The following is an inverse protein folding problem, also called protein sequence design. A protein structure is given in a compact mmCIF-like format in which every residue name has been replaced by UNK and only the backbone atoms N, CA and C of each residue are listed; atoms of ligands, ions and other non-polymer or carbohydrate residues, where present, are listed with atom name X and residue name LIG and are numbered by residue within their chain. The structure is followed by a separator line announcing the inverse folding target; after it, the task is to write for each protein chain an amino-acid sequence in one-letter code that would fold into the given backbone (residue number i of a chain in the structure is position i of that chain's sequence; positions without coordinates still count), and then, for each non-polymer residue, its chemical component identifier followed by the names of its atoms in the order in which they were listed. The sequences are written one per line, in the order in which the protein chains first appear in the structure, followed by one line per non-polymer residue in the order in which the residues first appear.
data_IF_539109119233
#
_entry.id   IF_539109119233
#
_cell.length_a   1.000
_cell.length_b   1.000
_cell.length_c   1.000
_cell.angle_alpha   90.00
_cell.angle_beta   90.00
_cell.angle_gamma   90.00
#
_symmetry.space_group_name_H-M   'P 1'
#
loop_
_entity.id
_entity.type
_entity.pdbx_description
1 polymer ?
#
# COMPACT_ATOMS: atom_id res chain seq x y z
N UNK A 1 -15.31 -24.10 5.03
CA UNK A 1 -14.20 -25.09 4.03
C UNK A 1 -13.24 -24.32 4.83
N UNK A 2 -11.94 -25.35 5.44
CA UNK A 2 -10.75 -25.06 6.37
C UNK A 2 -10.02 -25.45 5.12
N UNK A 3 -9.38 -24.01 4.91
CA UNK A 3 -7.81 -24.13 4.13
C UNK A 3 -6.90 -24.91 4.26
N UNK A 4 -6.53 -26.21 3.46
CA UNK A 4 -5.46 -27.15 4.13
C UNK A 4 -4.05 -26.75 5.01
N UNK A 5 -3.57 -26.98 5.82
CA UNK A 5 -2.72 -26.07 6.42
C UNK A 5 -1.11 -27.09 5.86
N UNK A 6 -0.28 -25.92 5.24
CA UNK A 6 1.22 -26.27 4.76
C UNK A 6 1.66 -27.42 5.70
N UNK A 7 2.46 -28.48 5.01
CA UNK A 7 3.18 -29.42 5.87
C UNK A 7 4.54 -29.24 5.48
N UNK A 8 5.54 -29.14 6.01
CA UNK A 8 6.85 -29.05 6.04
C UNK A 8 7.86 -29.92 6.63
N UNK A 9 8.75 -29.93 6.77
CA UNK A 9 9.69 -31.52 7.16
C UNK A 9 11.08 -30.62 7.23
N UNK A 10 11.76 -31.15 8.58
CA UNK A 10 12.80 -30.49 9.02
C UNK A 10 13.78 -30.96 8.03
N UNK A 11 14.57 -30.07 7.61
CA UNK A 11 15.68 -30.31 6.17
C UNK A 11 17.15 -31.73 7.68
N UNK A 12 17.07 -31.43 8.69
CA UNK A 12 17.87 -32.44 9.18
C UNK A 12 17.58 -33.94 9.80
N UNK A 13 16.53 -33.64 10.72
CA UNK A 13 15.81 -35.13 11.62
C UNK A 13 14.62 -35.42 10.38
N UNK A 14 14.27 -34.83 9.41
CA UNK A 14 12.92 -35.07 8.61
C UNK A 14 12.10 -34.72 9.16
N UNK A 15 11.52 -34.58 10.66
CA UNK A 15 10.89 -34.46 11.96
C UNK A 15 9.58 -33.16 11.24
N UNK A 16 8.06 -34.28 10.74
CA UNK A 16 7.18 -33.20 10.42
C UNK A 16 6.59 -31.64 11.14
N UNK A 17 6.75 -30.29 10.24
CA UNK A 17 6.12 -29.13 11.23
C UNK A 17 5.53 -29.10 10.28
N UNK A 18 3.81 -28.44 11.28
CA UNK A 18 3.15 -27.66 10.89
C UNK A 18 3.11 -26.21 11.46
N UNK A 19 2.16 -25.37 10.94
CA UNK A 19 1.82 -24.13 11.21
C UNK A 19 1.83 -23.54 12.54
N UNK A 20 1.42 -24.29 13.29
CA UNK A 20 1.13 -24.31 15.18
C UNK A 20 2.93 -24.49 15.25
N UNK A 21 3.80 -25.32 14.96
CA UNK A 21 5.21 -25.26 15.23
C UNK A 21 6.07 -23.92 15.06
N UNK A 22 6.02 -23.19 14.39
CA UNK A 22 6.55 -22.21 14.26
C UNK A 22 6.02 -21.19 14.95
N UNK A 23 4.45 -20.48 15.49
CA UNK A 23 4.11 -20.04 15.91
C UNK A 23 4.20 -20.51 17.50
N UNK A 24 4.58 -21.66 18.07
CA UNK A 24 5.13 -22.40 19.22
C UNK A 24 6.43 -22.12 19.40
N UNK A 25 7.21 -21.47 18.39
CA UNK A 25 8.65 -21.61 18.20
C UNK A 25 9.03 -22.72 18.56
N UNK A 26 8.47 -23.82 18.15
CA UNK A 26 9.47 -25.47 17.84
C UNK A 26 9.71 -25.64 16.59
N UNK A 27 9.36 -24.54 15.57
CA UNK A 27 9.93 -24.81 14.36
C UNK A 27 10.88 -23.27 13.73
N UNK A 28 11.51 -23.29 13.03
CA UNK A 28 12.43 -21.96 12.83
C UNK A 28 12.51 -21.93 11.07
N UNK A 29 12.53 -20.79 10.14
CA UNK A 29 12.64 -20.68 9.07
C UNK A 29 13.65 -20.03 8.96
N UNK A 30 14.61 -20.58 7.99
CA UNK A 30 15.87 -19.93 7.37
C UNK A 30 16.15 -20.32 5.64
N UNK A 31 15.75 -19.25 5.59
CA UNK A 31 15.58 -18.70 4.15
C UNK A 31 14.62 -19.85 3.09
N UNK A 32 14.89 -20.78 2.44
CA UNK A 32 13.81 -21.66 1.79
C UNK A 32 14.11 -23.15 2.93
N UNK A 33 14.66 -23.37 4.08
CA UNK A 33 14.73 -24.64 4.62
C UNK A 33 14.20 -24.40 6.05
N UNK A 34 13.96 -25.01 6.33
CA UNK A 34 12.99 -25.46 8.08
C UNK A 34 13.68 -26.22 8.96
N UNK A 35 13.80 -25.76 10.13
CA UNK A 35 14.86 -26.27 11.25
C UNK A 35 13.45 -26.51 12.67
N UNK A 36 13.81 -27.60 13.27
CA UNK A 36 13.09 -28.12 14.26
C UNK A 36 13.83 -27.37 15.49
N UNK A 37 13.19 -27.03 16.73
CA UNK A 37 14.12 -26.47 18.07
C UNK A 37 15.33 -27.13 18.12
N UNK A 38 14.91 -28.66 18.12
CA UNK A 38 15.68 -29.45 18.65
C UNK A 38 17.51 -29.74 17.72
N UNK A 39 17.22 -29.70 16.35
CA UNK A 39 17.80 -29.50 15.68
C UNK A 39 18.82 -28.26 15.44
N UNK A 40 18.11 -26.96 16.03
CA UNK A 40 18.61 -25.12 15.52
C UNK A 40 19.91 -25.23 16.44
N UNK A 41 20.03 -25.66 17.32
CA UNK A 41 21.87 -25.65 18.09
C UNK A 41 22.53 -26.45 17.03
N UNK A 42 22.37 -27.44 16.35
CA UNK A 42 23.47 -28.06 15.48
C UNK A 42 23.43 -27.28 13.69
N UNK A 43 22.11 -26.73 13.86
CA UNK A 43 21.90 -26.10 12.28
C UNK A 43 22.80 -24.75 12.25
N UNK A 44 23.23 -24.26 13.83
CA UNK A 44 24.07 -22.91 13.48
C UNK A 44 25.11 -23.45 13.15
N UNK A 45 26.12 -24.34 13.55
CA UNK A 45 27.58 -25.34 13.34
C UNK A 45 27.36 -25.30 11.82
N UNK A 46 26.06 -24.94 10.75
CA UNK A 46 26.73 -26.05 9.12
C UNK A 46 25.88 -24.42 8.71
N UNK A 47 25.40 -23.60 8.95
CA UNK A 47 24.87 -22.32 8.64
C UNK A 47 25.77 -21.13 7.88
N UNK A 48 25.99 -20.37 6.94
CA UNK A 48 26.26 -19.34 6.93
C UNK A 48 26.48 -18.33 7.99
N UNK A 49 27.38 -17.46 7.90
CA UNK A 49 27.18 -16.70 8.89
C UNK A 49 25.92 -15.63 9.12
N UNK A 50 25.94 -15.16 8.05
CA UNK A 50 24.38 -14.08 7.46
C UNK A 50 23.27 -15.08 8.34
N UNK A 51 23.13 -16.70 7.73
CA UNK A 51 21.68 -17.24 8.04
C UNK A 51 21.98 -17.73 9.63
N UNK A 52 22.74 -17.91 10.11
CA UNK A 52 23.19 -18.06 11.56
C UNK A 52 23.23 -16.66 12.59
N UNK A 53 22.96 -15.38 11.73
CA UNK A 53 22.07 -14.36 12.63
C UNK A 53 21.00 -14.17 12.75
N UNK A 54 20.38 -14.33 11.67
CA UNK A 54 18.97 -14.79 11.08
C UNK A 54 18.38 -15.53 12.36
N UNK A 55 18.99 -17.21 12.21
CA UNK A 55 18.44 -18.31 13.21
C UNK A 55 18.21 -17.51 14.97
N UNK A 56 19.66 -17.00 14.99
CA UNK A 56 19.44 -16.20 16.54
C UNK A 56 18.34 -15.11 16.80
N UNK A 57 18.47 -14.33 15.99
CA UNK A 57 17.29 -13.34 16.04
C UNK A 57 16.12 -14.16 16.56
N UNK A 58 15.53 -15.26 15.83
CA UNK A 58 13.88 -15.37 15.39
C UNK A 58 14.07 -16.24 17.21
N UNK A 59 15.33 -16.73 17.72
CA UNK A 59 15.78 -17.67 18.91
C UNK A 59 15.04 -16.21 20.06
N UNK A 60 15.88 -15.61 20.22
CA UNK A 60 16.40 -14.23 20.77
C UNK A 60 14.50 -13.38 20.56
N UNK A 61 13.93 -13.17 19.72
CA UNK A 61 12.48 -12.66 20.03
C UNK A 61 11.21 -13.65 20.84
N UNK A 62 11.81 -14.80 20.54
CA UNK A 62 10.72 -15.72 21.71
C UNK A 62 11.22 -15.30 23.06
N UNK A 63 11.95 -15.24 23.31
CA UNK A 63 12.03 -15.50 24.53
C UNK A 63 11.81 -14.13 25.40
N UNK A 64 11.99 -13.28 24.46
CA UNK A 64 10.97 -11.75 25.01
C UNK A 64 9.57 -12.03 25.10
N UNK A 65 9.01 -12.90 24.35
CA UNK A 65 7.13 -13.08 24.08
C UNK A 65 6.78 -13.95 25.48
N UNK A 66 7.98 -15.02 25.86
CA UNK A 66 7.54 -15.95 26.69
C UNK A 66 7.39 -15.08 28.50
N UNK A 67 7.73 -13.82 28.69
CA UNK A 67 7.59 -13.34 29.58
C UNK A 67 6.38 -12.24 29.85
N UNK A 68 5.67 -12.08 29.20
CA UNK A 68 4.08 -11.31 29.45
C UNK A 68 3.40 -11.96 29.14
N UNK A 69 2.47 -12.86 29.92
CA UNK A 69 1.04 -12.53 30.32
C UNK A 69 1.03 -13.76 30.83
N UNK A 70 0.89 -13.39 32.47
CA UNK A 70 -0.48 -13.94 33.90
C UNK A 70 -1.59 -13.29 33.48
N UNK A 71 -2.36 -13.93 32.88
CA UNK A 71 -4.07 -13.67 32.98
C UNK A 71 -4.80 -13.77 34.56
N UNK A 72 -5.16 -11.93 34.28
CA UNK A 72 -6.01 -12.05 35.71
C UNK A 72 -6.96 -12.86 36.13
N UNK A 73 -7.51 -13.32 37.28
CA UNK A 73 -8.23 -13.68 37.64
C UNK A 73 -9.74 -13.01 37.16
N UNK A 74 -11.00 -14.82 36.69
CA UNK A 74 -11.68 -14.19 36.10
C UNK A 74 -13.25 -13.52 37.30
N UNK A 75 -13.88 -12.51 36.96
CA UNK A 75 -15.26 -12.02 37.49
C UNK A 75 -16.39 -12.36 36.80
N UNK A 76 -17.13 -12.56 37.70
CA UNK A 76 -18.60 -13.35 37.22
C UNK A 76 -19.09 -12.29 35.87
N UNK A 77 -19.31 -12.98 34.88
CA UNK A 77 -20.22 -12.49 33.72
C UNK A 77 -21.78 -11.47 34.04
N UNK A 78 -22.22 -10.57 33.69
CA UNK A 78 -23.15 -10.16 33.23
C UNK A 78 -24.31 -10.86 32.05
N UNK A 79 -25.81 -10.63 31.68
CA UNK A 79 -26.48 -11.44 31.16
C UNK A 79 -26.40 -10.89 29.58
N UNK A 80 -26.40 -11.49 27.99
CA UNK A 80 -26.10 -10.97 27.20
C UNK A 80 -27.69 -10.30 26.63
N UNK A 81 -28.09 -8.88 26.00
CA UNK A 81 -28.98 -8.58 26.01
C UNK A 81 -29.24 -9.50 24.06
N UNK A 82 -30.46 -9.27 24.20
CA UNK A 82 -31.25 -10.26 23.40
C UNK A 82 -31.08 -9.92 21.44
N UNK A 83 -30.92 -10.85 20.91
CA UNK A 83 -31.14 -10.82 19.29
C UNK A 83 -31.95 -10.13 19.02
N UNK A 84 -31.83 -9.25 18.09
CA UNK A 84 -32.98 -8.78 16.84
C UNK A 84 -32.57 -9.21 15.31
N UNK A 85 -33.51 -10.45 15.16
CA UNK A 85 -33.18 -10.91 13.55
C UNK A 85 -33.72 -9.71 12.40
N UNK A 86 -32.59 -9.80 12.05
CA UNK A 86 -33.12 -8.82 10.30
C UNK A 86 -32.81 -9.51 8.98
N UNK A 87 -33.93 -10.89 8.81
CA UNK A 87 -33.86 -11.45 7.59
C UNK A 87 -34.20 -10.48 6.52
N UNK A 88 -33.28 -10.18 5.75
CA UNK A 88 -33.39 -9.02 4.68
C UNK A 88 -32.31 -8.70 3.80
N UNK A 89 -31.76 -9.71 4.10
CA UNK A 89 -30.16 -9.21 2.64
C UNK A 89 -30.07 -10.22 1.81
N UNK A 90 -30.98 -10.93 1.26
CA UNK A 90 -30.90 -12.01 0.54
C UNK A 90 -31.84 -12.10 -0.55
N UNK A 91 -31.74 -10.92 -1.60
CA UNK A 91 -32.40 -10.55 -2.66
C UNK A 91 -31.89 -9.05 -3.09
N UNK A 92 -30.54 -9.61 -3.67
CA UNK A 92 -29.53 -8.90 -5.09
C UNK A 92 -28.55 -9.20 -5.31
N UNK A 93 -28.68 -10.58 -5.27
CA UNK A 93 -26.82 -10.94 -5.76
C UNK A 93 -27.47 -12.21 -7.00
N UNK A 94 -28.61 -11.96 -6.86
CA UNK A 94 -29.63 -13.14 -8.43
C UNK A 94 -29.04 -12.50 -9.94
N UNK A 95 -28.96 -11.10 -10.20
CA UNK A 95 -28.85 -10.98 -11.45
C UNK A 95 -27.80 -10.95 -12.75
N UNK A 96 -26.59 -11.34 -11.92
CA UNK A 96 -25.52 -10.94 -12.68
C UNK A 96 -24.94 -12.24 -13.04
N UNK A 97 -25.18 -13.44 -12.24
CA UNK A 97 -24.65 -14.90 -13.17
C UNK A 97 -25.68 -15.70 -14.53
N UNK A 98 -26.76 -14.97 -14.64
CA UNK A 98 -27.94 -15.51 -15.75
C UNK A 98 -27.21 -14.91 -16.78
N UNK A 99 -26.50 -13.48 -17.31
CA UNK A 99 -26.15 -12.93 -18.15
C UNK A 99 -24.56 -13.44 -18.95
N UNK A 100 -24.12 -13.88 -17.75
CA UNK A 100 -22.43 -14.59 -18.12
C UNK A 100 -22.91 -16.10 -18.87
N UNK A 101 -23.75 -16.56 -18.64
CA UNK A 101 -24.02 -18.24 -18.43
C UNK A 101 -24.78 -18.68 -19.99
N UNK A 102 -25.07 -17.49 -20.41
CA UNK A 102 -26.11 -16.96 -21.67
C UNK A 102 -25.32 -16.89 -22.64
N UNK A 103 -24.38 -15.75 -22.31
CA UNK A 103 -23.18 -15.35 -23.93
C UNK A 103 -22.13 -16.58 -23.61
N UNK A 104 -22.12 -17.42 -23.13
CA UNK A 104 -20.99 -18.51 -23.33
C UNK A 104 -21.97 -19.67 -24.08
N UNK A 105 -23.02 -19.99 -23.70
CA UNK A 105 -23.68 -21.17 -24.26
C UNK A 105 -24.27 -20.50 -25.75
N UNK A 106 -24.22 -19.09 -25.77
CA UNK A 106 -24.32 -18.57 -27.56
C UNK A 106 -23.35 -18.81 -28.29
N UNK A 107 -21.92 -18.18 -27.74
CA UNK A 107 -20.58 -18.54 -28.87
C UNK A 107 -20.38 -19.87 -29.02
N UNK A 108 -20.80 -21.26 -28.41
CA UNK A 108 -20.55 -22.50 -28.30
C UNK A 108 -21.56 -23.23 -29.25
N UNK A 109 -22.62 -22.21 -29.46
CA UNK A 109 -23.69 -22.65 -30.57
C UNK A 109 -24.04 -22.09 -32.18
N UNK A 110 -22.94 -21.14 -32.05
CA UNK A 110 -22.58 -20.64 -33.91
C UNK A 110 -21.25 -20.89 -34.24
N UNK A 111 -20.24 -21.44 -33.54
CA UNK A 111 -19.02 -22.09 -34.23
C UNK A 111 -19.25 -23.61 -34.67
N UNK A 112 -20.12 -23.45 -35.90
CA UNK A 112 -20.64 -24.41 -36.35
C UNK A 112 -19.76 -24.61 -37.75
N UNK A 113 -18.33 -25.11 -37.25
CA UNK A 113 -17.46 -25.48 -38.11
C UNK A 113 -17.22 -27.14 -39.09
N UNK A 114 -17.22 -27.18 -40.32
CA UNK A 114 -17.71 -28.29 -41.06
C UNK A 114 -17.33 -29.70 -40.88
N UNK A 115 -17.67 -30.23 -40.58
CA UNK A 115 -17.31 -32.14 -40.41
C UNK A 115 -16.63 -32.34 -41.19
N UNK A 116 -15.30 -32.81 -41.76
CA UNK A 116 -14.90 -33.60 -42.76
C UNK A 116 -15.37 -35.02 -42.98
N UNK A 117 -16.13 -35.22 -44.47
CA UNK A 117 -17.17 -36.52 -44.50
C UNK A 117 -15.54 -37.69 -44.00
N UNK A 118 -15.94 -38.98 -43.48
CA UNK A 118 -15.66 -40.03 -43.92
C UNK A 118 -15.54 -40.82 -45.17
N UNK A 119 -14.42 -40.41 -45.78
CA UNK A 119 -13.89 -41.21 -47.37
C UNK A 119 -14.31 -42.86 -46.98
N UNK A 120 -15.26 -43.24 -47.19
CA UNK A 120 -15.30 -44.74 -47.56
C UNK A 120 -14.40 -45.40 -49.01
N UNK A 121 -13.39 -46.12 -48.16
CA UNK A 121 -13.29 -47.34 -49.84
C UNK A 121 -12.67 -46.76 -50.64
N UNK A 122 -11.02 -46.77 -51.10
CA UNK A 122 -10.76 -47.00 -51.90
C UNK A 122 -9.84 -48.86 -51.61
N UNK A 123 -9.96 -49.38 -52.33
CA UNK A 123 -9.68 -51.26 -51.94
C UNK A 123 -7.81 -50.72 -52.26
N UNK A 124 -7.72 -51.80 -51.12
CA UNK A 124 -6.41 -53.13 -51.52
C UNK A 124 -5.81 -52.89 -52.17
N UNK A 125 -4.69 -52.07 -52.84
CA UNK A 125 -3.91 -52.39 -53.57
C UNK A 125 -2.29 -53.22 -52.98
N UNK A 126 -1.98 -54.16 -52.29
CA UNK A 126 -1.23 -54.93 -52.18
C UNK A 126 -0.13 -55.07 -52.89
N UNK A 127 0.89 -53.93 -52.78
CA UNK A 127 1.96 -53.60 -53.67
C UNK A 127 3.24 -54.34 -52.43
N UNK A 128 4.21 -54.83 -53.32
CA UNK A 128 5.00 -56.07 -52.76
C UNK A 128 5.80 -55.46 -51.85
N UNK A 129 5.62 -56.25 -50.84
CA UNK A 129 6.46 -55.89 -49.63
C UNK A 129 7.62 -56.41 -50.14
N UNK A 130 8.78 -55.51 -50.64
CA UNK A 130 10.30 -55.13 -50.43
C UNK A 130 10.65 -55.45 -49.02
N UNK A 131 11.30 -56.18 -49.03
CA UNK A 131 12.01 -56.69 -47.66
C UNK A 131 13.33 -55.88 -47.19
N UNK A 132 12.66 -54.99 -46.52
CA UNK A 132 13.87 -54.16 -46.14
C UNK A 132 14.80 -54.79 -45.40
N UNK A 133 15.67 -54.58 -46.04
CA UNK A 133 16.98 -55.14 -45.97
C UNK A 133 18.18 -54.31 -45.06
N UNK A 134 17.64 -53.66 -44.25
CA UNK A 134 17.98 -52.87 -43.25
C UNK A 134 17.72 -53.14 -42.04
N UNK A 135 19.01 -52.80 -40.65
CA UNK A 135 18.76 -53.08 -39.32
C UNK A 135 18.04 -52.03 -38.87
N UNK A 136 17.07 -52.61 -37.59
CA UNK A 136 15.96 -51.18 -36.96
C UNK A 136 16.59 -50.19 -36.71
N UNK A 137 18.23 -49.58 -37.00
CA UNK A 137 18.70 -48.29 -36.69
C UNK A 137 18.43 -47.05 -38.64
N UNK A 138 18.46 -48.25 -39.40
CA UNK A 138 18.15 -47.38 -40.92
C UNK A 138 17.19 -47.36 -41.00
N UNK A 139 16.28 -47.73 -40.48
CA UNK A 139 14.29 -47.85 -40.53
C UNK A 139 14.14 -46.68 -39.68
N UNK A 140 15.23 -46.25 -38.70
CA UNK A 140 14.65 -45.11 -37.70
C UNK A 140 15.44 -44.04 -38.52
N UNK A 141 16.17 -43.66 -38.96
CA UNK A 141 16.77 -42.71 -39.57
C UNK A 141 16.17 -42.31 -40.78
N UNK A 142 15.87 -43.39 -41.14
CA UNK A 142 14.65 -43.00 -42.50
C UNK A 142 13.36 -42.21 -42.09
N UNK A 143 13.13 -42.56 -40.63
CA UNK A 143 11.76 -42.30 -40.37
C UNK A 143 12.16 -40.51 -39.82
N UNK A 144 13.12 -40.74 -39.14
CA UNK A 144 13.65 -38.89 -38.96
C UNK A 144 14.09 -38.25 -40.15
N UNK A 145 14.37 -38.91 -41.37
CA UNK A 145 14.52 -38.03 -42.69
C UNK A 145 13.22 -37.78 -43.08
N UNK A 146 12.05 -38.63 -43.01
CA UNK A 146 10.91 -38.97 -43.63
C UNK A 146 9.99 -37.77 -42.74
N UNK A 147 10.06 -37.62 -41.47
CA UNK A 147 9.61 -36.46 -40.31
C UNK A 147 10.03 -35.34 -40.77
N UNK A 148 11.55 -35.00 -40.86
CA UNK A 148 11.96 -33.94 -41.32
C UNK A 148 11.43 -33.79 -42.27
N UNK A 149 11.42 -34.24 -43.64
CA UNK A 149 11.14 -33.84 -44.65
C UNK A 149 9.41 -33.02 -44.98
N UNK A 150 8.87 -34.18 -43.60
CA UNK A 150 7.27 -33.63 -43.76
C UNK A 150 7.23 -32.46 -43.27
N UNK A 151 8.19 -32.00 -42.06
CA UNK A 151 7.52 -30.96 -40.89
C UNK A 151 8.71 -30.31 -40.89
N UNK A 152 9.18 -29.39 -42.12
CA UNK A 152 10.84 -28.47 -42.07
C UNK A 152 10.66 -27.48 -41.52
N UNK A 153 9.48 -27.18 -40.90
CA UNK A 153 9.79 -25.35 -39.76
C UNK A 153 9.80 -26.22 -38.00
N UNK A 154 9.44 -27.62 -37.97
CA UNK A 154 9.19 -28.14 -36.65
C UNK A 154 10.89 -28.63 -36.39
N UNK A 155 12.13 -27.75 -36.13
CA UNK A 155 13.24 -27.72 -35.55
C UNK A 155 13.09 -28.95 -35.02
N UNK A 156 12.71 -28.65 -33.59
CA UNK A 156 12.41 -29.48 -32.42
C UNK A 156 12.16 -30.78 -32.46
N UNK A 157 10.90 -31.22 -33.34
CA UNK A 157 10.76 -32.84 -33.31
C UNK A 157 11.22 -32.81 -34.12
N UNK A 158 12.13 -32.65 -35.37
CA UNK A 158 13.43 -33.05 -36.08
C UNK A 158 14.34 -32.95 -35.23
N UNK A 159 15.09 -32.18 -34.41
CA UNK A 159 16.15 -32.54 -33.39
C UNK A 159 15.24 -33.99 -32.41
N UNK A 160 14.20 -34.34 -31.82
CA UNK A 160 13.78 -34.99 -30.96
C UNK A 160 13.60 -36.23 -31.88
N UNK A 161 13.53 -36.89 -33.33
CA UNK A 161 14.01 -37.63 -34.63
C UNK A 161 15.06 -38.45 -34.56
N UNK A 162 15.91 -37.18 -34.37
CA UNK A 162 17.28 -37.46 -34.88
C UNK A 162 17.79 -38.21 -33.27
N UNK A 163 17.40 -37.61 -32.08
CA UNK A 163 17.78 -37.83 -30.89
C UNK A 163 17.48 -39.22 -29.54
N UNK A 164 15.72 -39.56 -30.64
CA UNK A 164 15.23 -41.16 -30.30
C UNK A 164 16.68 -41.77 -30.56
N UNK A 165 16.26 -42.41 -28.93
CA UNK A 165 17.44 -43.40 -28.72
C UNK A 165 17.92 -44.42 -29.05
N UNK A 166 17.17 -45.06 -30.07
CA UNK A 166 17.19 -46.08 -31.05
C UNK A 166 19.00 -45.60 -31.66
N UNK A 167 18.99 -44.64 -32.43
CA UNK A 167 20.09 -43.92 -33.39
C UNK A 167 21.01 -43.77 -32.33
N UNK A 168 21.37 -42.67 -31.27
CA UNK A 168 22.56 -42.35 -30.63
C UNK A 168 23.41 -43.92 -30.17
N UNK A 169 22.81 -45.13 -29.56
CA UNK A 169 23.55 -45.73 -29.33
C UNK A 169 24.47 -46.33 -30.52
N UNK A 170 23.94 -46.30 -31.92
CA UNK A 170 24.50 -46.86 -32.93
C UNK A 170 25.83 -46.33 -33.27
N UNK A 171 27.15 -47.67 -33.24
CA UNK A 171 28.48 -47.09 -33.82
C UNK A 171 28.94 -46.79 -35.34
N UNK A 172 27.50 -47.48 -35.89
CA UNK A 172 27.53 -47.50 -37.76
C UNK A 172 27.44 -46.40 -38.19
N UNK A 173 27.40 -46.44 -39.54
CA UNK A 173 27.25 -45.33 -40.53
C UNK A 173 25.62 -44.50 -40.08
N UNK A 174 24.59 -45.00 -40.02
CA UNK A 174 23.40 -44.67 -39.76
C UNK A 174 23.41 -43.85 -38.14
N UNK A 175 24.10 -44.64 -37.75
CA UNK A 175 24.39 -43.41 -35.78
C UNK A 175 25.20 -42.22 -36.28
N UNK A 176 26.25 -42.26 -37.19
CA UNK A 176 27.28 -41.07 -37.61
C UNK A 176 26.50 -39.72 -38.46
N UNK A 177 25.84 -40.56 -39.05
CA UNK A 177 24.68 -39.89 -40.17
C UNK A 177 23.75 -38.92 -39.27
N UNK A 178 23.07 -39.35 -38.46
CA UNK A 178 22.29 -39.16 -37.21
C UNK A 178 22.62 -38.35 -36.48
N UNK A 179 23.89 -38.48 -35.48
CA UNK A 179 24.50 -37.01 -35.09
C UNK A 179 24.85 -36.39 -36.10
N UNK A 180 25.58 -36.40 -37.11
CA UNK A 180 25.55 -35.15 -37.89
C UNK A 180 24.59 -34.39 -38.30
N UNK A 181 23.17 -35.20 -38.24
CA UNK A 181 21.88 -34.24 -38.54
C UNK A 181 21.48 -33.41 -37.02
N UNK A 182 21.34 -34.30 -36.53
CA UNK A 182 21.38 -33.38 -35.11
C UNK A 182 22.30 -32.40 -34.84
N UNK A 183 23.16 -32.37 -34.98
CA UNK A 183 24.29 -31.18 -34.70
C UNK A 183 24.26 -30.06 -35.45
N UNK A 184 23.78 -30.30 -36.90
CA UNK A 184 23.19 -29.33 -37.58
C UNK A 184 22.15 -28.56 -37.44
N UNK A 185 21.22 -29.46 -36.61
CA UNK A 185 19.68 -29.13 -36.53
C UNK A 185 19.63 -28.35 -35.07
N UNK A 186 20.64 -28.83 -34.10
CA UNK A 186 21.35 -27.98 -32.98
C UNK A 186 21.71 -26.50 -33.06
N UNK A 187 22.63 -26.18 -34.47
CA UNK A 187 23.25 -25.13 -35.10
C UNK A 187 22.10 -24.29 -35.56
N UNK A 188 21.02 -24.81 -36.55
CA UNK A 188 20.10 -24.41 -36.90
C UNK A 188 19.13 -23.63 -36.14
N UNK A 189 19.00 -24.73 -34.94
CA UNK A 189 17.69 -24.22 -33.97
C UNK A 189 18.02 -22.80 -33.03
N UNK A 190 20.02 -22.75 -32.75
CA UNK A 190 20.69 -21.73 -32.55
C UNK A 190 20.32 -20.79 -32.93
N UNK A 191 20.58 -20.53 -34.58
CA UNK A 191 20.44 -19.05 -34.93
C UNK A 191 18.87 -19.19 -35.02
N UNK A 192 17.95 -20.07 -35.01
CA UNK A 192 16.92 -19.47 -35.00
C UNK A 192 16.07 -18.82 -33.78
N UNK A 193 16.62 -19.64 -32.86
CA UNK A 193 16.50 -18.49 -31.56
C UNK A 193 16.84 -16.90 -31.42
N UNK A 194 17.89 -17.02 -32.14
CA UNK A 194 19.00 -15.90 -31.77
C UNK A 194 18.23 -14.76 -32.77
N UNK A 195 17.36 -15.18 -33.77
CA UNK A 195 16.72 -14.44 -34.69
C UNK A 195 15.22 -14.22 -34.34
N UNK A 196 14.93 -14.99 -33.36
CA UNK A 196 13.46 -15.16 -33.16
C UNK A 196 13.87 -13.82 -31.35
N UNK A 197 14.33 -13.96 -31.07
CA UNK A 197 14.97 -13.08 -29.53
C UNK A 197 15.29 -11.63 -30.37
N UNK A 198 15.69 -11.50 -31.44
CA UNK A 198 15.82 -9.98 -32.23
C UNK A 198 14.71 -9.96 -32.72
N UNK A 199 14.16 -9.98 -33.03
CA UNK A 199 12.44 -10.00 -32.99
C UNK A 199 12.08 -9.27 -32.36
N UNK A 200 11.64 -10.25 -31.10
CA UNK A 200 11.15 -10.07 -29.97
C UNK A 200 11.58 -8.68 -29.84
N UNK A 201 12.64 -8.37 -28.91
CA UNK A 201 13.35 -7.72 -28.55
C UNK A 201 13.09 -5.97 -29.46
N UNK A 202 13.16 -6.02 -30.48
CA UNK A 202 12.53 -4.91 -31.89
C UNK A 202 11.10 -4.71 -31.23
N UNK A 203 10.14 -5.68 -31.17
CA UNK A 203 8.83 -5.53 -31.00
C UNK A 203 8.20 -5.35 -29.37
N UNK A 204 9.49 -5.29 -28.92
CA UNK A 204 8.90 -4.98 -27.56
C UNK A 204 9.73 -3.29 -26.97
N UNK A 205 10.71 -2.73 -28.01
CA UNK A 205 11.60 -1.77 -27.59
C UNK A 205 10.50 -0.33 -27.61
N UNK A 206 9.20 -0.47 -28.20
CA UNK A 206 8.40 0.57 -28.58
C UNK A 206 7.90 0.65 -27.39
N UNK A 207 7.68 -0.75 -26.51
CA UNK A 207 6.45 -0.29 -25.33
C UNK A 207 7.64 -0.32 -24.42
N UNK A 208 8.48 -0.71 -24.33
CA UNK A 208 9.44 -0.36 -22.99
C UNK A 208 9.94 0.92 -23.23
N UNK A 209 10.42 1.65 -24.46
CA UNK A 209 10.29 3.30 -24.66
C UNK A 209 9.03 4.10 -23.57
N UNK A 210 7.99 3.72 -24.12
CA UNK A 210 7.37 4.61 -23.95
C UNK A 210 6.88 4.37 -22.35
N UNK A 211 7.65 3.59 -21.85
CA UNK A 211 7.51 2.40 -20.03
C UNK A 211 5.83 2.00 -20.31
N UNK A 212 5.23 1.18 -20.89
CA UNK A 212 4.16 0.19 -21.47
C UNK A 212 4.79 -0.90 -20.69
N UNK A 213 5.23 -1.05 -19.88
CA UNK A 213 5.97 -2.40 -19.39
C UNK A 213 5.05 -3.31 -19.01
N UNK A 214 3.52 -3.70 -18.83
CA UNK A 214 2.76 -4.48 -19.30
C UNK A 214 2.39 -5.01 -20.05
N UNK A 215 2.51 -4.38 -21.77
CA UNK A 215 2.34 -4.42 -22.84
C UNK A 215 3.30 -5.24 -23.28
N UNK A 216 4.82 -4.88 -22.61
CA UNK A 216 6.17 -5.66 -23.17
C UNK A 216 5.92 -7.08 -22.28
N UNK A 217 6.20 -6.88 -21.33
CA UNK A 217 5.14 -8.55 -20.34
C UNK A 217 4.71 -9.49 -20.99
N UNK A 218 3.60 -9.16 -21.97
CA UNK A 218 2.38 -9.91 -22.08
C UNK A 218 2.79 -10.01 -23.81
N UNK A 219 3.42 -9.38 -24.46
CA UNK A 219 4.61 -9.74 -25.50
C UNK A 219 5.61 -11.05 -25.34
N UNK A 220 6.15 -10.79 -24.66
CA UNK A 220 7.18 -12.12 -23.61
C UNK A 220 6.66 -13.02 -23.12
N UNK A 221 5.46 -13.38 -22.82
CA UNK A 221 4.49 -14.82 -22.39
C UNK A 221 3.74 -14.74 -23.52
N UNK A 222 3.17 -14.27 -24.78
CA UNK A 222 2.71 -14.89 -25.85
C UNK A 222 3.76 -15.25 -27.00
N UNK A 223 5.03 -14.58 -26.59
CA UNK A 223 6.25 -15.57 -27.26
C UNK A 223 6.94 -16.82 -26.81
N UNK A 224 6.18 -17.13 -25.54
CA UNK A 224 6.18 -18.77 -25.16
C UNK A 224 6.12 -19.52 -25.83
N UNK A 225 5.26 -19.07 -26.61
CA UNK A 225 4.36 -20.58 -27.13
C UNK A 225 4.62 -20.57 -28.81
N UNK A 226 5.74 -19.56 -29.33
CA UNK A 226 5.98 -19.77 -30.66
C UNK A 226 6.88 -20.58 -31.08
N UNK A 227 7.99 -20.75 -30.07
CA UNK A 227 9.05 -22.17 -30.04
C UNK A 227 9.09 -23.07 -28.77
N UNK A 228 9.17 -24.40 -29.41
CA UNK A 228 9.33 -25.68 -28.40
C UNK A 228 10.48 -25.80 -27.75
N UNK A 229 11.60 -24.95 -28.00
CA UNK A 229 12.49 -25.50 -27.52
C UNK A 229 13.31 -25.00 -26.27
N UNK A 230 13.50 -25.64 -25.02
CA UNK A 230 14.26 -25.34 -23.93
C UNK A 230 15.00 -24.33 -23.76
N UNK A 231 15.66 -23.81 -24.71
CA UNK A 231 16.68 -22.49 -24.79
C UNK A 231 16.41 -21.37 -24.89
N UNK A 232 14.74 -21.37 -25.97
CA UNK A 232 13.98 -20.42 -25.74
C UNK A 232 13.25 -19.99 -24.73
N UNK A 233 12.94 -20.72 -24.18
CA UNK A 233 12.52 -20.52 -22.69
C UNK A 233 13.00 -19.94 -21.85
N UNK A 234 14.02 -20.23 -21.81
CA UNK A 234 15.32 -19.99 -20.47
C UNK A 234 15.34 -18.69 -21.08
N UNK A 235 16.07 -18.20 -22.49
CA UNK A 235 15.94 -17.08 -22.80
C UNK A 235 14.81 -15.67 -22.89
N UNK A 236 13.51 -16.61 -22.84
CA UNK A 236 12.15 -15.37 -22.39
C UNK A 236 12.31 -15.17 -21.05
N UNK A 237 12.45 -16.16 -20.42
CA UNK A 237 12.49 -16.44 -18.49
C UNK A 237 13.66 -15.33 -18.06
N UNK A 238 14.96 -14.92 -18.74
CA UNK A 238 15.85 -14.03 -18.71
C UNK A 238 15.29 -12.56 -19.19
N UNK A 239 14.82 -12.50 -20.47
CA UNK A 239 14.12 -11.47 -20.58
C UNK A 239 13.28 -10.35 -20.09
N UNK A 240 12.52 -11.31 -19.29
CA UNK A 240 11.34 -11.70 -18.00
C UNK A 240 11.77 -10.53 -17.08
N UNK A 241 12.63 -11.16 -16.37
CA UNK A 241 13.66 -10.63 -15.22
C UNK A 241 14.35 -9.33 -15.36
N UNK A 242 15.29 -9.24 -16.89
CA UNK A 242 16.18 -8.36 -16.82
C UNK A 242 14.99 -6.97 -17.15
N UNK A 243 13.74 -7.27 -18.08
CA UNK A 243 12.46 -6.19 -17.82
C UNK A 243 12.17 -6.02 -16.62
N UNK A 244 11.91 -6.94 -15.70
CA UNK A 244 11.37 -6.60 -13.67
C UNK A 244 12.40 -6.09 -13.08
N UNK A 245 13.66 -6.16 -13.24
CA UNK A 245 14.78 -5.37 -12.80
C UNK A 245 14.92 -3.90 -13.45
N UNK A 246 14.11 -3.71 -14.63
CA UNK A 246 14.46 -2.59 -14.86
C UNK A 246 13.01 -1.76 -14.65
N UNK A 247 11.93 -2.19 -14.41
CA UNK A 247 10.47 -1.41 -13.83
C UNK A 247 11.28 -1.83 -12.45
N UNK A 248 11.65 -2.16 -11.71
CA UNK A 248 11.85 -1.83 -9.71
C UNK A 248 12.95 -1.11 -9.85
N UNK A 249 14.12 -0.86 -10.66
CA UNK A 249 15.16 0.47 -10.80
C UNK A 249 14.55 1.30 -11.33
N UNK A 250 13.25 2.00 -12.11
CA UNK A 250 12.76 2.91 -12.09
C UNK A 250 11.57 3.10 -11.15
N UNK A 251 10.95 2.16 -9.95
CA UNK A 251 9.89 2.43 -9.15
C UNK A 251 10.29 3.01 -7.89
N UNK A 252 11.30 2.70 -7.55
CA UNK A 252 12.29 3.01 -5.93
C UNK A 252 12.32 4.72 -5.96
N UNK A 253 13.03 5.23 -7.02
CA UNK A 253 13.02 6.59 -7.15
C UNK A 253 11.77 7.19 -7.60
N UNK A 254 10.74 7.20 -7.92
CA UNK A 254 9.22 7.67 -8.05
C UNK A 254 8.51 7.26 -6.86
N UNK A 255 8.60 5.98 -6.39
CA UNK A 255 7.90 6.06 -4.93
C UNK A 255 8.54 6.93 -3.73
N UNK A 256 10.00 7.41 -3.78
CA UNK A 256 10.57 8.03 -2.78
C UNK A 256 9.77 9.79 -3.03
N UNK A 257 9.82 10.05 -4.33
CA UNK A 257 9.63 11.17 -4.56
C UNK A 257 8.15 11.56 -4.76
N UNK A 258 7.03 10.86 -4.76
CA UNK A 258 6.01 10.75 -3.91
C UNK A 258 5.90 10.78 -3.04
N UNK A 259 6.50 10.08 -2.43
CA UNK A 259 6.23 10.14 -0.74
C UNK A 259 6.95 11.52 0.06
N UNK A 260 7.93 12.19 -0.68
CA UNK A 260 8.40 14.02 -0.37
C UNK A 260 7.37 14.51 -1.18
N UNK A 261 7.02 14.32 -1.99
CA UNK A 261 5.88 15.64 -2.68
C UNK A 261 5.16 15.85 -1.55
N UNK A 262 4.21 14.68 -1.48
CA UNK A 262 2.77 14.46 -0.34
C UNK A 262 3.62 14.71 1.16
N UNK A 263 4.40 14.92 1.61
CA UNK A 263 5.17 15.13 3.15
C UNK A 263 5.41 16.94 2.52
N UNK A 264 5.37 17.74 1.62
CA UNK A 264 5.12 18.86 1.24
C UNK A 264 3.85 19.40 0.78
N UNK A 265 2.98 18.65 0.71
CA UNK A 265 1.56 18.77 0.53
C UNK A 265 1.23 19.01 -1.05
N UNK A 266 2.58 18.52 -1.91
CA UNK A 266 2.78 18.93 -3.19
C UNK A 266 1.57 17.96 -4.22
N UNK A 267 0.90 18.46 -4.07
CA UNK A 267 -0.53 16.98 -4.61
C UNK A 267 -0.20 16.79 -5.93
N UNK A 268 0.10 18.35 -7.09
CA UNK A 268 0.59 17.96 -8.55
C UNK A 268 1.37 16.79 -8.90
N UNK A 269 2.48 17.02 -8.41
CA UNK A 269 3.71 16.06 -8.47
C UNK A 269 3.17 14.24 -7.74
N UNK A 270 2.43 14.39 -6.81
CA UNK A 270 1.98 13.45 -6.26
C UNK A 270 0.93 12.74 -7.38
N UNK A 271 0.11 13.34 -8.02
CA UNK A 271 -0.72 12.83 -9.09
C UNK A 271 -0.10 12.44 -10.34
N UNK A 272 1.03 13.35 -10.47
CA UNK A 272 1.56 12.75 -12.07
C UNK A 272 2.33 11.57 -11.76
N UNK A 273 3.16 11.31 -10.40
CA UNK A 273 3.98 10.08 -10.23
C UNK A 273 2.87 8.56 -10.32
N UNK A 274 1.98 9.09 -9.62
CA UNK A 274 0.73 7.89 -9.62
C UNK A 274 -0.06 7.88 -10.79
N UNK A 275 -0.03 8.75 -12.00
CA UNK A 275 -0.41 8.73 -13.35
C UNK A 275 0.51 7.79 -14.26
N UNK A 276 2.07 8.47 -13.44
CA UNK A 276 3.00 7.39 -14.97
C UNK A 276 2.89 6.01 -13.97
N UNK A 277 3.06 6.01 -12.85
CA UNK A 277 3.38 4.41 -12.62
C UNK A 277 2.16 3.53 -12.52
N UNK A 278 0.73 4.27 -12.67
CA UNK A 278 -0.51 3.52 -13.48
C UNK A 278 -0.21 3.07 -14.75
N UNK A 279 0.50 4.40 -15.27
CA UNK A 279 0.33 4.33 -17.46
C UNK A 279 1.78 3.40 -17.86
N UNK A 280 2.35 2.39 -16.65
CA UNK A 280 3.04 1.17 -16.88
C UNK A 280 1.93 -0.32 -16.74
N UNK A 281 1.11 -0.32 -16.73
CA UNK A 281 0.30 -1.37 -17.27
C UNK A 281 0.73 -2.71 -16.01
N UNK A 282 1.60 -2.49 -14.91
CA UNK A 282 1.70 -3.43 -14.07
C UNK A 282 0.82 -3.08 -12.52
N UNK A 283 -0.04 -3.45 -12.21
CA UNK A 283 -1.23 -3.27 -11.27
C UNK A 283 -0.64 -3.59 -10.00
N UNK A 284 0.86 -4.54 -9.53
CA UNK A 284 1.36 -4.82 -8.31
C UNK A 284 2.03 -2.96 -8.16
N UNK A 285 2.69 -2.60 -9.22
CA UNK A 285 3.59 -1.21 -8.90
C UNK A 285 2.15 0.25 -8.09
N UNK A 286 1.09 -0.19 -8.70
CA UNK A 286 0.04 1.64 -8.91
C UNK A 286 -0.23 0.84 -6.92
N UNK A 287 -0.40 -0.61 -6.86
CA UNK A 287 -0.87 -0.77 -5.60
C UNK A 287 -0.36 -0.51 -4.34
N UNK A 288 1.29 -1.04 -4.29
CA UNK A 288 2.44 -0.77 -3.59
C UNK A 288 2.92 0.27 -3.44
N UNK A 289 2.76 1.45 -4.80
CA UNK A 289 2.49 2.79 -4.55
C UNK A 289 1.61 3.90 -3.37
N UNK A 290 0.05 3.69 -3.82
CA UNK A 290 -1.13 4.19 -2.90
C UNK A 290 -0.91 3.47 -1.66
N UNK A 291 -0.45 2.23 -1.65
CA UNK A 291 -0.03 1.78 -0.05
C UNK A 291 0.60 2.66 0.86
N UNK A 292 2.01 3.04 0.18
CA UNK A 292 3.08 3.58 0.32
C UNK A 292 2.38 5.34 1.22
N UNK A 293 2.04 5.72 -0.35
CA UNK A 293 1.24 7.02 -0.23
C UNK A 293 0.29 6.88 1.47
N UNK A 294 -0.14 6.06 1.38
CA UNK A 294 -1.29 6.36 2.76
C UNK A 294 -1.02 6.42 4.12
N UNK A 295 0.30 5.52 3.91
CA UNK A 295 1.10 5.85 4.92
C UNK A 295 1.69 7.09 5.50
N UNK A 296 2.30 8.21 4.44
CA UNK A 296 2.27 9.20 4.32
C UNK A 296 1.59 10.04 4.96
N UNK A 297 1.74 10.64 6.27
CA UNK A 297 0.80 12.28 6.80
C UNK A 297 1.24 13.01 5.66
N UNK A 298 0.02 13.81 5.04
CA UNK A 298 0.02 14.90 4.29
C UNK A 298 0.50 15.93 5.65
N UNK A 299 1.01 17.22 5.18
CA UNK A 299 1.45 18.11 5.89
C UNK A 299 -0.19 18.90 6.18
N UNK A 300 -0.32 19.69 7.40
CA UNK A 300 -1.65 19.75 8.22
C UNK A 300 -1.80 21.57 7.44
N UNK A 301 -3.06 21.19 6.56
CA UNK A 301 -3.29 22.71 5.90
C UNK A 301 -3.72 23.23 6.64
N UNK A 302 -3.05 24.94 6.44
CA UNK A 302 -3.71 25.88 7.80
C UNK A 302 -4.48 27.20 6.76
N UNK A 303 -5.59 26.66 7.24
CA UNK A 303 -6.99 27.49 7.29
C UNK A 303 -6.90 29.26 7.54
N UNK A 304 -6.79 30.19 6.85
CA UNK A 304 -6.90 31.60 7.50
C UNK A 304 -8.37 31.23 8.22
N UNK A 305 -8.51 31.86 9.39
CA UNK A 305 -9.63 31.95 9.99
C UNK A 305 -10.48 33.63 9.83
N UNK A 306 -9.32 34.56 10.73
CA UNK A 306 -9.31 36.05 10.47
C UNK A 306 -7.89 36.18 10.11
N UNK A 307 -7.59 37.53 9.36
CA UNK A 307 -6.66 38.11 9.72
C UNK A 307 -6.65 40.34 10.27
N UNK A 308 -7.73 40.14 10.45
CA UNK A 308 -8.43 41.81 10.86
C UNK A 308 -8.62 42.67 10.04
N UNK A 309 -8.46 41.91 8.93
CA UNK A 309 -8.80 43.04 7.46
C UNK A 309 -10.11 43.00 6.75
N UNK A 310 -11.09 42.05 8.03
CA UNK A 310 -12.55 42.45 7.48
C UNK A 310 -13.12 42.39 8.45
N UNK A 311 -14.83 43.31 8.23
CA UNK A 311 -15.26 43.62 9.19
C UNK A 311 -15.53 41.97 9.59
N UNK A 312 -15.38 41.25 10.57
CA UNK A 312 -15.51 40.23 11.26
C UNK A 312 -16.39 40.29 12.74
N UNK A 313 -17.54 41.30 12.88
CA UNK A 313 -18.43 41.90 13.90
C UNK A 313 -19.46 40.68 13.79
N UNK A 314 -19.69 39.64 12.95
CA UNK A 314 -20.96 38.75 12.40
C UNK A 314 -20.30 37.31 13.52
N UNK A 315 -18.99 37.30 13.80
CA UNK A 315 -18.12 36.15 13.42
C UNK A 315 -17.30 36.71 15.35
N UNK A 316 -16.76 37.53 15.44
CA UNK A 316 -16.24 38.13 16.42
C UNK A 316 -17.59 38.81 17.42
N UNK A 317 -17.35 38.07 19.02
CA UNK A 317 -17.73 39.18 19.78
C UNK A 317 -17.53 39.18 21.18
N UNK A 318 -17.37 40.57 21.29
CA UNK A 318 -16.95 40.68 22.90
C UNK A 318 -17.48 39.83 23.89
N UNK A 319 -16.80 39.20 25.10
CA UNK A 319 -17.82 38.75 26.00
C UNK A 319 -17.59 39.56 27.36
N UNK A 320 -18.11 40.11 27.94
CA UNK A 320 -17.82 40.93 29.29
C UNK A 320 -18.15 40.41 30.43
N UNK A 321 -18.05 38.93 30.41
CA UNK A 321 -18.41 38.16 31.94
C UNK A 321 -19.49 38.43 32.37
N UNK A 322 -20.57 38.67 31.83
CA UNK A 322 -21.70 39.57 32.83
C UNK A 322 -22.13 39.12 34.41
N UNK A 323 -21.39 37.42 33.87
CA UNK A 323 -22.25 36.71 35.34
C UNK A 323 -21.57 37.28 36.42
N UNK A 324 -20.05 37.60 36.18
CA UNK A 324 -19.64 38.29 37.10
C UNK A 324 -19.31 39.61 37.05
N UNK A 325 -20.14 40.45 37.82
CA UNK A 325 -20.29 42.00 38.18
C UNK A 325 -19.12 42.20 38.34
N UNK A 326 -19.16 43.75 37.52
CA UNK A 326 -18.06 44.80 38.35
C UNK A 326 -16.75 44.95 36.90
N UNK A 327 -16.76 43.49 36.02
CA UNK A 327 -15.97 44.15 35.15
C UNK A 327 -15.64 44.95 33.74
N UNK A 328 -15.07 45.78 33.57
CA UNK A 328 -15.64 46.75 32.18
C UNK A 328 -14.39 46.42 31.28
N UNK A 329 -14.79 46.36 30.36
CA UNK A 329 -13.93 45.92 28.51
C UNK A 329 -14.58 46.42 27.56
N UNK A 330 -13.35 46.19 26.79
CA UNK A 330 -13.42 46.63 25.19
C UNK A 330 -13.21 45.33 23.97
N UNK A 331 -13.33 45.09 23.01
CA UNK A 331 -12.72 44.88 21.94
C UNK A 331 -13.04 45.46 20.69
N UNK A 332 -11.57 46.37 20.60
CA UNK A 332 -11.98 47.03 19.26
C UNK A 332 -11.09 46.80 18.23
N UNK A 333 -11.34 47.03 16.77
CA UNK A 333 -10.36 47.01 15.97
C UNK A 333 -8.98 47.91 16.58
N UNK A 334 -7.81 47.64 16.10
CA UNK A 334 -6.60 48.76 16.32
C UNK A 334 -5.49 48.87 14.97
N UNK A 335 -5.67 49.95 14.32
CA UNK A 335 -5.17 49.98 13.29
C UNK A 335 -3.54 50.50 13.01
N UNK A 336 -3.22 50.65 14.20
CA UNK A 336 -1.74 51.21 14.86
C UNK A 336 -1.26 50.09 14.64
N UNK A 337 -1.43 49.06 15.46
CA UNK A 337 -0.86 47.77 15.89
C UNK A 337 -1.25 46.25 15.06
N UNK A 338 -0.38 46.06 14.27
CA UNK A 338 -0.86 44.27 13.47
C UNK A 338 0.76 43.68 13.34
N UNK A 339 0.23 42.44 12.78
CA UNK A 339 1.18 41.40 13.20
C UNK A 339 1.26 40.95 11.94
N UNK A 340 0.57 40.85 10.90
CA UNK A 340 0.15 40.74 9.67
C UNK A 340 -0.98 41.57 9.23
N UNK A 341 -1.02 42.21 7.83
CA UNK A 341 -2.35 42.92 7.48
C UNK A 341 -1.45 44.66 7.58
N UNK A 342 -2.75 44.79 7.94
CA UNK A 342 -3.29 47.17 9.05
C UNK A 342 -4.27 46.67 9.80
N UNK A 343 -4.66 45.90 10.54
CA UNK A 343 -5.34 45.64 11.49
C UNK A 343 -5.56 44.45 12.67
N UNK A 344 -5.49 44.89 14.13
CA UNK A 344 -5.12 43.92 14.77
C UNK A 344 -6.70 44.30 15.47
N UNK A 345 -6.99 42.89 16.88
CA UNK A 345 -7.97 43.11 17.81
C UNK A 345 -7.53 43.15 18.74
N UNK A 346 -7.59 45.30 19.76
CA UNK A 346 -7.11 45.29 21.19
C UNK A 346 -8.69 44.89 21.46
N UNK A 347 -8.09 43.70 22.84
CA UNK A 347 -8.68 43.14 24.10
C UNK A 347 -8.35 44.08 24.98
N UNK A 348 -9.49 44.99 26.06
CA UNK A 348 -8.60 45.81 27.47
C UNK A 348 -9.94 45.18 28.43
N UNK A 349 -9.23 45.07 29.36
CA UNK A 349 -9.80 44.59 31.13
C UNK A 349 -9.56 45.37 31.99
N UNK A 350 -10.51 46.06 32.76
CA UNK A 350 -10.51 46.71 34.04
C UNK A 350 -11.57 45.93 34.93
N UNK A 351 -10.54 45.38 36.38
CA UNK A 351 -11.38 44.66 37.13
C UNK A 351 -11.31 45.24 38.10
N UNK A 352 -11.35 46.63 38.42
CA UNK A 352 -11.23 47.74 39.31
C UNK A 352 -12.66 47.68 40.24
N UNK A 353 -13.66 47.47 39.37
CA UNK A 353 -15.04 47.19 39.75
C UNK A 353 -15.44 46.00 40.41
N UNK A 354 -14.66 44.61 40.43
CA UNK A 354 -15.08 43.30 40.21
C UNK A 354 -14.75 42.74 39.03
N UNK A 355 -15.90 41.96 38.89
CA UNK A 355 -15.98 40.84 37.66
C UNK A 355 -14.94 39.41 37.80
N UNK A 356 -14.83 39.03 37.11
CA UNK A 356 -13.70 37.11 36.99
C UNK A 356 -12.86 37.67 35.77
N UNK A 357 -13.57 37.64 34.25
CA UNK A 357 -12.73 38.21 33.15
C UNK A 357 -13.42 38.79 32.08
N UNK A 358 -12.76 39.24 31.46
CA UNK A 358 -13.38 40.18 30.05
C UNK A 358 -12.61 39.01 28.62
N UNK A 359 -13.44 39.05 27.45
CA UNK A 359 -12.63 38.35 26.20
C UNK A 359 -13.86 38.44 25.05
N UNK A 360 -13.24 37.84 24.01
CA UNK A 360 -14.17 38.04 22.92
C UNK A 360 -14.06 35.87 22.82
N UNK A 361 -14.98 35.85 21.70
CA UNK A 361 -15.65 34.56 21.23
C UNK A 361 -15.93 34.73 19.58
N UNK A 362 -15.14 33.87 19.31
CA UNK A 362 -14.90 33.56 17.05
C UNK A 362 -15.97 32.84 17.12
N UNK A 363 -16.89 33.00 16.26
CA UNK A 363 -17.67 31.99 15.16
C UNK A 363 -16.75 31.09 14.32
N UNK A 364 -16.68 29.91 14.39
CA UNK A 364 -15.50 29.52 13.45
C UNK A 364 -16.59 28.04 13.19
N UNK A 365 -17.82 28.23 12.81
CA UNK A 365 -18.85 27.15 12.51
C UNK A 365 -18.55 26.82 11.06
N UNK A 366 -18.30 28.01 9.94
CA UNK A 366 -17.44 27.67 8.98
C UNK A 366 -16.12 26.67 8.96
N UNK A 367 -15.85 26.64 9.96
CA UNK A 367 -15.06 25.13 9.43
C UNK A 367 -15.57 23.64 9.93
N UNK A 368 -17.04 23.62 10.18
CA UNK A 368 -17.74 22.33 10.00
C UNK A 368 -17.42 21.11 9.18
N UNK A 369 -17.22 19.95 9.41
CA UNK A 369 -16.81 19.21 8.98
C UNK A 369 -15.26 18.94 8.89
N UNK A 370 -14.24 19.85 8.91
CA UNK A 370 -13.12 19.71 9.13
C UNK A 370 -12.47 19.08 10.51
N UNK A 371 -11.89 18.45 10.80
CA UNK A 371 -10.78 18.11 11.93
C UNK A 371 -10.01 18.89 11.80
N UNK A 372 -9.23 19.72 12.75
CA UNK A 372 -8.12 20.20 12.88
C UNK A 372 -7.47 20.11 14.16
N UNK A 373 -6.10 20.19 14.41
CA UNK A 373 -5.32 19.49 15.88
C UNK A 373 -4.54 20.64 16.42
N UNK A 374 -4.41 21.85 16.07
CA UNK A 374 -4.01 23.37 16.27
C UNK A 374 -4.62 24.25 15.97
N UNK A 375 -5.18 25.28 16.94
CA UNK A 375 -5.32 26.66 16.65
C UNK A 375 -4.19 27.93 16.40
N UNK A 376 -3.90 28.42 15.91
CA UNK A 376 -2.47 28.66 15.69
C UNK A 376 -3.04 31.01 15.59
N UNK A 377 -2.79 31.24 17.16
CA UNK A 377 -2.62 33.25 16.65
C UNK A 377 -1.58 34.12 17.12
N UNK A 378 -1.53 35.10 16.98
CA UNK A 378 -0.37 35.95 16.92
C UNK A 378 -1.07 36.94 17.82
N UNK A 379 -0.33 37.32 19.20
CA UNK A 379 -0.88 37.86 20.44
C UNK A 379 0.56 38.55 20.62
N UNK A 380 -0.22 40.27 21.16
CA UNK A 380 0.70 41.24 21.68
C UNK A 380 0.35 41.78 23.11
N UNK A 381 1.45 41.81 24.10
CA UNK A 381 0.89 41.59 25.60
C UNK A 381 1.73 42.47 26.45
N UNK A 382 2.19 43.65 26.86
CA UNK A 382 3.03 43.64 28.20
C UNK A 382 2.35 43.59 29.34
N UNK A 383 1.12 43.77 29.72
CA UNK A 383 0.69 43.72 31.32
C UNK A 383 -0.37 42.33 31.35
N UNK A 384 -0.75 41.40 30.72
CA UNK A 384 -1.11 40.11 30.49
C UNK A 384 0.31 38.86 30.58
N UNK A 385 -0.29 37.76 31.83
CA UNK A 385 0.90 37.07 31.99
C UNK A 385 0.37 35.56 31.57
N UNK A 386 -1.39 35.71 31.47
CA UNK A 386 -1.84 34.33 31.29
C UNK A 386 -3.41 34.95 30.69
N UNK A 387 -3.40 34.23 29.63
CA UNK A 387 -4.64 34.27 29.17
C UNK A 387 -5.50 32.71 29.47
N UNK A 388 -6.73 32.54 28.78
CA UNK A 388 -8.04 31.24 29.29
C UNK A 388 -8.39 31.25 28.20
N UNK A 389 -8.46 30.02 27.25
CA UNK A 389 -8.69 29.67 26.06
C UNK A 389 -10.15 28.15 26.20
N UNK A 390 -10.97 29.10 25.77
CA UNK A 390 -12.20 28.37 25.18
C UNK A 390 -12.37 27.67 24.38
N UNK A 391 -12.83 26.49 23.68
CA UNK A 391 -13.31 25.39 22.48
C UNK A 391 -14.58 25.61 22.48
N UNK A 392 -15.55 25.83 21.96
CA UNK A 392 -17.00 24.69 21.50
C UNK A 392 -15.98 23.50 20.16
N UNK A 393 -16.98 22.51 21.12
CA UNK A 393 -17.20 21.45 20.23
C UNK A 393 -18.39 20.93 19.13
N UNK A 394 -18.48 19.95 18.76
CA UNK A 394 -19.98 19.62 17.48
C UNK A 394 -20.59 19.34 18.67
N UNK A 395 -20.90 18.75 19.22
CA UNK A 395 -21.89 18.98 20.78
C UNK A 395 -22.37 20.28 21.66
N UNK A 396 -21.67 20.65 20.58
CA UNK A 396 -21.74 22.36 21.62
C UNK A 396 -21.28 22.27 22.82
N UNK A 397 -19.97 21.86 23.32
CA UNK A 397 -19.60 21.47 24.78
C UNK A 397 -18.61 22.39 24.94
N UNK A 398 -18.18 23.31 25.61
CA UNK A 398 -17.30 24.01 25.97
C UNK A 398 -16.01 23.51 26.77
N UNK A 399 -14.47 23.15 26.03
CA UNK A 399 -14.04 23.08 26.74
C UNK A 399 -12.50 24.41 27.15
N UNK A 400 -12.02 24.63 27.99
CA UNK A 400 -11.44 25.30 28.97
C UNK A 400 -10.20 24.62 29.35
N UNK A 401 -9.22 24.82 29.38
CA UNK A 401 -7.79 24.55 29.92
C UNK A 401 -7.54 25.19 31.40
N UNK A 402 -7.68 23.89 31.72
CA UNK A 402 -7.34 24.43 33.59
C UNK A 402 -6.02 24.98 34.05
N UNK A 403 -6.20 26.11 34.14
CA UNK A 403 -4.91 26.70 34.63
C UNK A 403 -4.29 28.20 33.74
N UNK A 404 -5.03 27.85 32.31
CA UNK A 404 -4.89 28.96 31.33
C UNK A 404 -3.38 28.63 30.44
N UNK A 405 -3.11 29.53 29.82
CA UNK A 405 -2.25 29.45 28.71
C UNK A 405 -1.26 30.79 29.53
N UNK A 406 0.27 30.08 29.36
CA UNK A 406 1.24 31.46 29.81
C UNK A 406 1.76 32.19 28.45
N UNK A 407 1.83 33.21 28.66
CA UNK A 407 2.27 34.12 27.67
C UNK A 407 3.81 34.09 28.04
N UNK A 408 4.31 34.53 27.20
CA UNK A 408 6.16 35.21 27.13
C UNK A 408 5.99 36.53 27.63
N UNK A 409 6.82 36.95 28.57
CA UNK A 409 6.76 38.26 29.15
C UNK A 409 7.50 38.83 27.92
N UNK A 410 7.05 39.58 26.94
CA UNK A 410 7.57 40.67 26.23
C UNK A 410 6.45 41.23 25.61
N UNK A 411 6.75 42.62 25.22
CA UNK A 411 6.24 43.61 24.60
C UNK A 411 6.49 43.07 23.26
N UNK A 412 7.30 42.29 22.38
CA UNK A 412 6.75 41.94 21.03
C UNK A 412 5.44 40.91 20.66
N UNK A 413 5.19 40.58 18.98
CA UNK A 413 4.40 39.50 18.98
C UNK A 413 4.78 38.05 19.49
N UNK A 414 3.97 37.45 19.63
CA UNK A 414 4.56 35.93 19.93
C UNK A 414 3.24 35.27 19.30
N UNK A 415 3.84 33.78 18.51
CA UNK A 415 2.74 33.07 18.22
C UNK A 415 2.36 32.23 19.24
N UNK A 416 1.12 31.97 19.45
CA UNK A 416 -0.08 30.80 19.84
C UNK A 416 -0.17 29.93 19.57
N UNK A 417 0.50 28.83 19.47
CA UNK A 417 0.09 27.50 19.18
C UNK A 417 -0.99 26.59 20.16
N UNK A 418 -1.84 26.05 20.13
CA UNK A 418 -2.98 25.32 20.67
C UNK A 418 -3.36 24.55 20.35
N UNK A 419 -2.88 23.25 20.79
CA UNK A 419 -3.29 21.93 20.52
C UNK A 419 -4.61 21.50 21.28
N UNK A 420 -5.10 21.07 20.68
CA UNK A 420 -6.88 20.77 21.00
C UNK A 420 -6.38 20.19 22.16
N UNK A 421 -5.20 18.60 22.06
CA UNK A 421 -5.07 17.78 23.05
C UNK A 421 -4.86 18.43 24.09
N UNK A 422 -4.30 19.52 24.59
CA UNK A 422 -3.73 20.12 25.24
C UNK A 422 -4.71 21.54 25.99
N UNK A 423 -6.14 21.58 25.56
CA UNK A 423 -6.83 22.22 26.04
C UNK A 423 -8.07 21.73 26.35
N UNK A 424 -8.77 20.32 25.93
CA UNK A 424 -9.64 18.98 26.12
C UNK A 424 -8.78 18.17 27.24
N UNK A 425 -10.23 18.02 27.79
CA UNK A 425 -10.28 17.35 29.63
C UNK A 425 -9.75 18.11 30.48
N UNK A 426 -9.79 19.32 30.76
CA UNK A 426 -9.83 20.40 31.71
C UNK A 426 -11.00 20.42 32.27
N UNK A 427 -11.18 21.66 32.51
CA UNK A 427 -13.13 22.01 32.62
C UNK A 427 -13.80 21.78 31.18
N UNK A 428 -15.22 21.31 31.51
CA UNK A 428 -15.93 21.40 30.65
C UNK A 428 -17.22 21.93 30.92
N UNK A 429 -17.83 22.17 30.18
CA UNK A 429 -19.60 22.37 30.45
C UNK A 429 -20.21 22.92 29.06
N UNK A 430 -21.75 22.98 29.38
CA UNK A 430 -23.08 22.40 27.85
C UNK A 430 -22.63 21.38 27.48
N UNK A 431 -23.30 21.46 26.03
CA UNK A 431 -23.63 20.04 25.13
C UNK A 431 -23.03 18.75 25.65
N UNK A 432 -22.61 17.70 25.26
CA UNK A 432 -22.75 16.45 25.76
C UNK A 432 -21.75 16.57 27.09
N UNK A 433 -21.57 17.71 27.46
CA UNK A 433 -20.54 17.85 29.01
C UNK A 433 -20.20 16.42 29.91
N UNK A 434 -19.17 15.58 29.00
CA UNK A 434 -18.56 14.27 28.68
C UNK A 434 -17.07 14.36 29.16
N UNK A 435 -16.57 15.66 28.83
CA UNK A 435 -15.31 15.94 28.96
C UNK A 435 -14.27 15.81 27.48
N UNK A 436 -14.86 14.80 26.39
CA UNK A 436 -14.09 14.52 25.63
C UNK A 436 -14.92 15.26 23.89
N UNK A 437 -13.62 15.42 23.19
CA UNK A 437 -14.06 16.39 22.17
C UNK A 437 -14.66 15.60 21.25
N UNK A 438 -15.72 16.16 20.97
CA UNK A 438 -16.67 14.99 19.81
C UNK A 438 -16.96 16.22 18.17
N UNK A 439 -15.27 16.55 18.08
CA UNK A 439 -15.36 16.81 16.64
C UNK A 439 -15.85 18.39 16.22
N UNK A 440 -15.23 18.98 14.77
CA UNK A 440 -15.66 20.16 14.68
C UNK A 440 -15.98 21.16 15.31
N UNK A 441 -14.87 22.29 14.92
CA UNK A 441 -14.91 23.00 15.60
C UNK A 441 -16.36 23.80 15.81
N UNK A 442 -17.01 24.57 17.04
CA UNK A 442 -18.20 25.90 16.61
C UNK A 442 -17.44 26.99 16.81
N UNK A 443 -16.58 27.38 18.00
CA UNK A 443 -16.18 28.43 18.36
C UNK A 443 -14.74 28.24 18.78
N UNK A 444 -14.13 29.61 19.29
CA UNK A 444 -12.79 29.89 20.19
C UNK A 444 -13.21 30.99 20.73
N UNK A 445 -12.92 31.07 21.85
CA UNK A 445 -12.80 32.03 22.75
C UNK A 445 -11.78 32.37 23.53
N UNK A 446 -11.23 33.46 23.50
CA UNK A 446 -9.84 33.87 24.75
C UNK A 446 -10.29 34.75 25.71
N UNK A 447 -9.65 34.60 27.03
CA UNK A 447 -10.04 35.34 28.35
C UNK A 447 -8.85 36.17 29.18
N UNK A 448 -9.23 37.44 29.13
CA UNK A 448 -8.49 37.87 30.23
C UNK A 448 -9.18 37.73 31.66
N UNK A 449 -8.30 37.04 32.57
CA UNK A 449 -8.67 36.87 33.98
C UNK A 449 -8.43 37.98 34.91
N UNK A 450 -9.00 38.07 36.11
CA UNK A 450 -8.62 39.09 37.04
C UNK A 450 -7.37 39.14 37.77
N UNK A 451 -6.44 37.50 37.87
CA UNK A 451 -5.61 36.76 37.89
C UNK A 451 -4.25 36.96 37.15
N UNK A 452 -4.72 37.41 35.70
CA UNK A 452 -4.13 37.25 34.79
C UNK A 452 -2.68 37.81 34.47
N UNK A 453 -3.09 38.91 35.36
CA UNK A 453 -2.00 39.82 34.80
C UNK A 453 -0.18 39.64 35.41
N UNK A 454 0.26 40.61 34.46
CA UNK A 454 2.27 40.52 35.28
C UNK A 454 2.16 40.81 36.34
N UNK A 455 1.74 42.08 37.06
CA UNK A 455 1.83 42.54 38.15
C UNK A 455 0.86 42.18 38.93
N UNK A 456 0.68 41.17 39.83
CA UNK A 456 -0.66 40.69 41.11
C UNK A 456 -1.22 42.09 41.41
N UNK A 457 -2.61 42.07 41.36
CA UNK A 457 -3.16 42.76 42.11
C UNK A 457 -3.40 44.21 41.35
N UNK A 458 -2.82 44.01 39.98
CA UNK A 458 -3.10 44.94 38.77
C UNK A 458 -4.70 44.90 38.25
N UNK A 459 -5.02 46.27 38.68
CA UNK A 459 -7.13 45.99 37.72
C UNK A 459 -7.16 45.80 36.46
N UNK A 460 -5.82 46.52 35.93
CA UNK A 460 -6.19 46.63 34.48
C UNK A 460 -4.91 46.25 33.57
N UNK A 461 -6.08 45.50 32.25
CA UNK A 461 -4.45 45.04 31.05
C UNK A 461 -5.34 45.04 29.64
N UNK A 462 -4.39 44.79 29.16
CA UNK A 462 -4.23 45.16 27.21
C UNK A 462 -3.96 43.27 26.87
N UNK A 463 -4.13 42.71 25.57
CA UNK A 463 -3.93 41.72 24.58
C UNK A 463 -4.30 42.33 23.26
#
# INVERSE_FOLDING_TARGET
MGMGQAIHYCYRCSTQLRHSHFEQGKAYRIDSRVCCAACAPEAVRSLPPDLVQLLLSQIAAKEKRSSSVRPPASRPASPPPSRISSLQFKLLIGAAVAVLCSVVATVVLLSGGSAPQPSDRATSSEKPTVALQGGPQRIALKKAQDYARAHPDDLFGQLQAYEDLTLLEDKGDAGAEARKAAQALRVRGKDAIERGLASLQSEIAGAVSREAFGTALDFLEAARARMGWPEWKLALDKATRDLQDRIQALYGPLKAKAAEAKEKGNVTEVTSVVARVQGWGVARFSRDLNEALSKVSAPPTRVLVDDGEKDSAATLRFNGGEEFPGARGSLNPDRTVAHGGTCSYKLHGDFSGGGAYVGFWFDITELKNRDFKEVRLWVKTSTVARVDVRLADDSGQIHQKSGGILLARTDEWQELVLRIQEVVGGQHWDGANDGKWHGSPKGFGLNISKEGFVVPGSPQGTL
#
